data_IF_774254995397
#
_entry.id   IF_774254995397
#
_cell.length_a   1.000
_cell.length_b   1.000
_cell.length_c   1.000
_cell.angle_alpha   90.00
_cell.angle_beta   90.00
_cell.angle_gamma   90.00
#
_symmetry.space_group_name_H-M   'P 1'
#
loop_
_entity.id
_entity.type
_entity.pdbx_description
1 polymer ?
#
# COMPACT_ATOMS: atom_id res chain seq x y z
N UNK A 1 -9.95 20.26 -6.60
CA UNK A 1 -10.12 19.19 -7.12
C UNK A 1 -9.08 19.00 -7.68
N UNK A 2 -8.37 17.58 -8.05
CA UNK A 2 -6.92 17.01 -9.13
C UNK A 2 -7.19 16.82 -10.48
N UNK A 3 -6.52 17.14 -11.08
CA UNK A 3 -6.12 17.13 -12.29
C UNK A 3 -6.31 15.70 -12.72
N UNK A 4 -5.85 14.73 -12.12
CA UNK A 4 -5.72 13.22 -12.19
C UNK A 4 -5.92 12.63 -11.24
N UNK A 5 -6.26 11.21 -11.11
CA UNK A 5 -6.14 10.40 -10.15
C UNK A 5 -5.00 10.03 -9.62
N UNK A 6 -4.18 10.41 -11.05
CA UNK A 6 -2.07 9.99 -10.47
C UNK A 6 -2.11 11.83 -9.45
N UNK A 7 -2.41 12.55 -10.02
CA UNK A 7 -2.37 13.74 -9.46
C UNK A 7 -2.53 13.49 -7.52
N UNK A 8 -3.73 12.92 -7.59
CA UNK A 8 -4.35 12.80 -6.45
C UNK A 8 -3.19 12.00 -5.28
N UNK A 9 -3.25 10.57 -5.97
CA UNK A 9 -2.09 9.59 -5.38
C UNK A 9 -0.65 10.36 -5.01
N UNK A 10 0.04 11.48 -5.96
CA UNK A 10 1.22 12.36 -5.81
C UNK A 10 0.52 12.82 -4.12
N UNK A 11 -0.09 13.79 -4.24
CA UNK A 11 -1.01 14.87 -3.34
C UNK A 11 -0.58 14.53 -2.09
N UNK A 12 -1.37 13.06 -2.05
CA UNK A 12 -1.71 12.56 -1.02
C UNK A 12 -0.55 11.77 0.08
N UNK A 13 0.76 11.37 -1.13
CA UNK A 13 2.17 10.78 -0.56
C UNK A 13 2.94 11.91 -0.23
N UNK A 14 2.73 13.04 -0.78
CA UNK A 14 3.61 14.18 -0.38
C UNK A 14 3.31 14.88 1.31
N UNK A 15 1.37 14.62 1.01
CA UNK A 15 0.64 15.19 2.37
C UNK A 15 0.92 14.52 3.89
N UNK A 16 1.19 13.15 3.07
CA UNK A 16 0.99 12.23 4.58
C UNK A 16 2.66 11.57 4.76
N UNK A 17 3.67 11.72 3.57
CA UNK A 17 5.02 11.68 3.96
C UNK A 17 5.63 12.38 3.65
N UNK A 18 5.50 13.41 2.86
CA UNK A 18 6.60 14.53 2.33
C UNK A 18 7.69 14.42 1.70
N UNK A 19 6.99 12.90 0.70
CA UNK A 19 7.68 12.45 -0.65
C UNK A 19 7.41 13.09 -1.66
N UNK A 20 8.37 14.40 -2.32
CA UNK A 20 8.13 15.23 -3.38
C UNK A 20 7.85 14.37 -4.56
N UNK A 21 6.46 14.98 -5.26
CA UNK A 21 5.77 14.37 -6.58
C UNK A 21 6.91 14.63 -7.35
N UNK A 22 7.70 15.16 -7.58
CA UNK A 22 9.05 15.45 -8.69
C UNK A 22 10.06 14.61 -8.70
N UNK A 23 10.11 13.28 -7.22
CA UNK A 23 10.88 12.31 -7.00
C UNK A 23 10.10 10.63 -6.86
N UNK A 24 9.30 10.78 -7.47
CA UNK A 24 8.68 9.64 -7.99
C UNK A 24 8.37 9.68 -9.41
N UNK A 25 8.91 8.75 -9.88
CA UNK A 25 8.42 8.08 -11.31
C UNK A 25 7.33 7.17 -11.43
N UNK A 26 5.89 7.30 -11.68
CA UNK A 26 4.88 6.81 -11.91
C UNK A 26 5.35 5.60 -13.13
N UNK A 27 5.53 3.62 -12.40
CA UNK A 27 6.00 2.80 -13.14
C UNK A 27 4.45 2.35 -14.37
N UNK A 28 3.26 2.48 -13.49
CA UNK A 28 2.32 2.44 -13.94
C UNK A 28 0.54 2.50 -13.16
N UNK A 29 -0.72 2.18 -13.26
CA UNK A 29 -1.77 1.96 -12.66
C UNK A 29 -1.88 0.34 -12.43
N UNK A 30 -1.93 -0.24 -10.99
CA UNK A 30 -2.91 -1.24 -11.16
C UNK A 30 -4.43 -1.46 -11.16
N UNK A 31 -4.79 -2.67 -11.28
CA UNK A 31 -6.30 -2.74 -11.07
C UNK A 31 -7.00 -2.17 -9.99
N UNK A 32 -7.95 -1.35 -10.45
CA UNK A 32 -8.64 -1.09 -9.72
C UNK A 32 -9.67 -1.58 -8.68
N UNK A 33 -9.93 -1.45 -7.57
CA UNK A 33 -10.39 -2.16 -6.47
C UNK A 33 -11.31 -1.46 -6.19
N UNK A 34 -12.59 -2.19 -5.56
CA UNK A 34 -13.41 -1.76 -4.97
C UNK A 34 -13.20 -1.89 -3.60
N UNK A 35 -13.95 -0.90 -2.76
CA UNK A 35 -13.84 -1.62 -1.34
C UNK A 35 -14.53 -2.84 -0.95
N UNK A 36 -15.39 -3.36 0.55
CA UNK A 36 -16.22 -4.13 0.61
C UNK A 36 -17.25 -4.31 0.05
N UNK A 37 -18.02 -2.97 0.25
CA UNK A 37 -19.64 -3.04 -0.14
C UNK A 37 -19.69 -2.34 -1.67
N UNK A 38 -18.75 -2.00 -2.08
CA UNK A 38 -18.60 -1.61 -3.71
C UNK A 38 -18.71 0.04 -3.59
N UNK A 39 -19.09 0.35 -2.89
CA UNK A 39 -19.44 2.20 -3.10
C UNK A 39 -18.47 2.73 -3.53
N UNK A 40 -17.11 2.70 -3.11
CA UNK A 40 -15.46 3.42 -3.12
C UNK A 40 -14.53 2.19 -4.43
N UNK A 41 -14.41 3.18 -5.47
CA UNK A 41 -13.10 2.65 -6.09
C UNK A 41 -11.68 3.26 -5.62
N UNK A 42 -10.84 2.16 -5.63
CA UNK A 42 -9.31 2.67 -5.42
C UNK A 42 -8.63 2.32 -6.70
N UNK A 43 -7.93 3.70 -7.35
CA UNK A 43 -6.96 3.06 -7.97
C UNK A 43 -5.33 3.52 -7.52
N UNK A 44 -4.61 2.23 -7.57
CA UNK A 44 -3.91 2.16 -6.87
C UNK A 44 -2.34 2.97 -7.99
N UNK A 45 -1.48 2.66 -7.86
CA UNK A 45 -0.49 3.80 -8.73
C UNK A 45 0.91 3.19 -7.79
N UNK A 46 1.85 2.56 -8.89
CA UNK A 46 3.39 1.99 -8.68
C UNK A 46 4.18 2.94 -8.58
N UNK A 47 4.80 3.66 -7.88
CA UNK A 47 5.64 4.64 -8.22
C UNK A 47 7.39 4.26 -7.33
N UNK A 48 8.17 4.88 -8.48
CA UNK A 48 9.67 4.56 -7.78
C UNK A 48 10.17 5.94 -7.07
N UNK A 49 10.98 5.40 -6.49
CA UNK A 49 11.25 7.04 -5.31
C UNK A 49 13.00 7.27 -6.02
N UNK A 50 12.89 7.84 -6.80
CA UNK A 50 14.57 8.40 -7.57
C UNK A 50 15.32 8.27 -6.76
N UNK A 51 15.28 8.22 -4.93
CA UNK A 51 16.57 8.50 -4.56
C UNK A 51 16.65 7.44 -3.11
N UNK A 52 17.51 7.25 -2.64
CA UNK A 52 17.86 6.72 -1.31
C UNK A 52 16.82 7.04 -0.10
N UNK A 53 15.83 6.51 0.32
CA UNK A 53 14.93 7.06 0.92
C UNK A 53 15.22 6.43 2.73
N UNK A 54 15.54 6.67 3.36
CA UNK A 54 15.85 6.38 4.94
C UNK A 54 14.49 6.46 5.78
N UNK A 55 13.59 5.04 6.02
CA UNK A 55 12.67 5.25 6.60
C UNK A 55 12.53 6.06 8.08
N UNK A 56 13.26 5.65 8.38
CA UNK A 56 13.32 6.22 10.16
C UNK A 56 13.56 8.20 9.81
N UNK A 57 13.74 8.62 9.10
CA UNK A 57 13.69 9.64 8.89
C UNK A 57 12.80 10.32 8.10
N UNK A 58 11.40 9.85 7.96
CA UNK A 58 10.60 10.22 7.04
C UNK A 58 10.18 11.68 7.84
N UNK A 59 9.43 12.63 7.48
CA UNK A 59 8.85 13.52 7.67
C UNK A 59 7.19 13.21 7.58
N UNK A 60 7.03 12.61 8.02
CA UNK A 60 5.30 11.92 7.93
C UNK A 60 4.68 13.42 8.93
N UNK A 61 3.33 13.87 7.93
CA UNK A 61 1.79 14.16 9.27
C UNK A 61 1.53 13.08 10.00
N UNK A 62 1.98 14.00 11.40
CA UNK A 62 1.46 12.74 12.64
C UNK A 62 0.08 13.12 13.18
N UNK A 63 -1.03 13.78 12.43
CA UNK A 63 -2.09 13.91 12.02
C UNK A 63 -2.76 13.38 11.60
N UNK A 64 -2.23 12.82 10.37
CA UNK A 64 -3.00 11.88 9.39
C UNK A 64 -2.27 10.28 9.59
N UNK A 65 -0.70 10.20 9.86
CA UNK A 65 -0.07 9.08 9.69
C UNK A 65 0.78 8.96 11.47
N UNK A 66 0.39 7.56 11.92
CA UNK A 66 0.55 7.49 13.20
C UNK A 66 2.73 6.82 12.92
N UNK A 67 2.79 5.99 11.86
CA UNK A 67 4.44 6.17 11.53
C UNK A 67 4.64 5.38 10.01
N UNK A 68 5.78 5.54 10.21
CA UNK A 68 6.33 4.84 8.63
C UNK A 68 6.97 3.47 8.67
N UNK A 69 6.83 2.39 8.10
CA UNK A 69 7.38 1.42 7.80
C UNK A 69 7.90 0.92 6.17
N UNK A 70 8.31 0.37 5.92
CA UNK A 70 8.81 -0.62 4.70
C UNK A 70 8.81 -2.38 4.31
N UNK A 71 8.45 -2.45 3.65
CA UNK A 71 8.79 -4.05 3.72
C UNK A 71 9.33 -4.44 2.30
N UNK A 72 9.87 -5.50 2.36
CA UNK A 72 10.71 -5.98 1.25
C UNK A 72 10.24 -6.47 0.69
N UNK A 73 10.39 -6.37 -0.79
CA UNK A 73 9.65 -7.28 -2.16
C UNK A 73 10.17 -8.68 -1.82
N UNK A 74 11.16 -8.97 -1.32
CA UNK A 74 11.53 -10.11 -0.71
C UNK A 74 10.50 -11.16 0.18
N UNK A 75 10.01 -9.92 1.44
CA UNK A 75 9.59 -10.78 2.12
C UNK A 75 7.74 -10.74 2.24
N UNK A 76 7.45 -9.54 1.22
CA UNK A 76 5.96 -10.08 0.81
C UNK A 76 6.02 -10.96 -0.75
N UNK A 77 6.78 -11.29 -0.92
CA UNK A 77 6.75 -12.29 -1.93
C UNK A 77 7.05 -13.81 -1.32
N UNK A 78 7.38 -13.94 0.12
CA UNK A 78 7.77 -14.90 0.92
C UNK A 78 6.23 -15.64 1.37
N UNK A 79 5.95 -16.97 0.30
CA UNK A 79 4.47 -17.46 1.30
C UNK A 79 4.40 -18.27 2.68
N UNK A 80 5.40 -18.09 3.39
CA UNK A 80 5.54 -18.67 4.63
C UNK A 80 5.26 -17.05 5.62
N UNK A 81 5.34 -16.17 5.05
CA UNK A 81 4.61 -14.95 5.81
C UNK A 81 3.05 -14.32 5.26
N UNK A 82 2.90 -15.17 4.48
CA UNK A 82 0.93 -14.80 4.15
C UNK A 82 0.07 -15.61 4.96
N UNK A 83 -0.43 -15.33 5.56
CA UNK A 83 -2.04 -16.29 6.23
C UNK A 83 -3.16 -15.84 5.09
N UNK A 84 -4.08 -16.60 5.25
CA UNK A 84 -5.66 -16.34 4.96
C UNK A 84 -6.55 -16.52 6.35
N UNK A 85 -7.23 -15.30 6.08
CA UNK A 85 -8.14 -14.81 6.87
C UNK A 85 -9.27 -15.09 6.27
N UNK A 86 -10.44 -15.22 7.03
CA UNK A 86 -11.89 -15.24 6.54
C UNK A 86 -13.03 -14.41 7.24
N UNK A 87 -13.69 -13.95 5.98
CA UNK A 87 -14.84 -12.89 6.70
C UNK A 87 -16.02 -14.01 7.52
N UNK A 88 -16.35 -13.32 8.69
CA UNK A 88 -17.35 -14.42 9.66
C UNK A 88 -18.56 -14.56 8.80
N UNK A 89 -19.20 -15.59 8.89
CA UNK A 89 -20.60 -15.85 7.82
C UNK A 89 -19.96 -15.79 6.29
N UNK A 90 -19.03 -15.96 5.43
CA UNK A 90 -18.27 -16.36 4.46
C UNK A 90 -17.46 -16.91 3.82
N UNK A 91 -17.69 -17.52 2.42
CA UNK A 91 -16.45 -18.38 1.96
C UNK A 91 -15.48 -17.48 1.77
N UNK A 92 -15.66 -16.58 1.76
CA UNK A 92 -14.64 -15.50 0.92
C UNK A 92 -13.32 -15.46 1.87
N UNK A 93 -12.54 -15.60 1.56
CA UNK A 93 -10.67 -15.26 2.00
C UNK A 93 -10.16 -13.75 1.87
N UNK A 94 -9.44 -13.36 2.23
CA UNK A 94 -8.70 -12.02 2.33
C UNK A 94 -7.34 -12.53 2.79
N UNK A 95 -6.20 -12.30 2.08
CA UNK A 95 -4.56 -12.44 2.30
C UNK A 95 -4.12 -11.46 3.70
N UNK A 96 -3.38 -11.78 4.41
CA UNK A 96 -2.76 -11.60 5.65
C UNK A 96 -1.19 -11.17 5.32
N UNK A 97 -0.55 -10.00 5.19
CA UNK A 97 0.54 -10.13 5.23
C UNK A 97 1.76 -10.16 6.64
N UNK A 98 2.24 -11.40 7.01
CA UNK A 98 2.84 -11.15 7.99
C UNK A 98 4.33 -10.52 8.24
N UNK A 99 4.05 -8.96 9.54
CA UNK A 99 5.92 -8.84 8.81
C UNK A 99 6.77 -8.85 10.50
N UNK A 100 7.19 -9.84 10.94
CA UNK A 100 7.66 -10.43 12.34
C UNK A 100 8.61 -9.34 12.59
N UNK A 101 9.64 -8.97 11.87
CA UNK A 101 10.55 -7.53 12.28
C UNK A 101 10.03 -6.37 12.69
N UNK A 102 8.63 -6.09 11.87
CA UNK A 102 8.34 -4.62 12.36
C UNK A 102 7.25 -5.19 13.45
N UNK A 103 6.26 -6.26 13.38
CA UNK A 103 5.40 -6.21 14.33
C UNK A 103 3.76 -6.08 13.73
N UNK A 104 3.54 -5.69 12.58
CA UNK A 104 2.37 -5.38 12.10
C UNK A 104 1.99 -6.24 11.45
N UNK A 105 0.67 -6.02 11.27
CA UNK A 105 0.14 -7.31 10.30
C UNK A 105 -0.61 -6.24 9.10
N UNK A 106 -0.17 -6.59 7.43
CA UNK A 106 -1.12 -6.06 6.52
C UNK A 106 -2.33 -6.82 6.16
N UNK A 107 -3.75 -6.04 5.79
CA UNK A 107 -4.72 -6.75 5.53
C UNK A 107 -5.60 -5.79 5.19
N UNK A 108 -6.78 -6.26 4.45
CA UNK A 108 -7.77 -5.58 4.26
C UNK A 108 -7.93 -4.84 2.44
N UNK A 109 -8.03 -3.79 2.65
CA UNK A 109 -7.56 -3.83 1.15
C UNK A 109 -6.31 -3.62 0.41
N UNK A 110 -5.52 -2.90 1.39
CA UNK A 110 -4.42 -3.14 1.29
C UNK A 110 -3.10 -4.36 1.01
N UNK A 111 -3.88 -5.56 1.42
CA UNK A 111 -3.38 -6.58 1.40
C UNK A 111 -4.11 -7.40 0.06
N UNK A 112 -5.33 -6.99 -0.24
CA UNK A 112 -5.84 -7.17 -1.77
C UNK A 112 -4.97 -6.45 -2.63
N UNK A 113 -4.46 -5.09 -2.65
CA UNK A 113 -3.49 -4.31 -3.48
C UNK A 113 -2.48 -5.24 -3.51
N UNK A 114 -1.58 -5.51 -2.77
CA UNK A 114 -0.52 -6.43 -2.52
C UNK A 114 -0.27 -7.93 -3.01
N UNK A 115 -1.91 -8.41 -2.92
CA UNK A 115 -2.02 -10.47 -3.63
C UNK A 115 -1.53 -9.58 -4.94
N UNK A 116 -2.53 -9.05 -5.68
CA UNK A 116 -2.61 -8.64 -6.90
C UNK A 116 -1.18 -8.48 -7.75
N UNK A 117 0.10 -8.27 -7.49
CA UNK A 117 1.11 -7.68 -7.82
C UNK A 117 2.44 -8.49 -7.16
N UNK A 118 2.15 -9.69 -6.14
CA UNK A 118 2.69 -10.63 -5.77
C UNK A 118 2.81 -11.71 -5.82
N UNK A 119 1.74 -12.13 -7.10
CA UNK A 119 1.08 -13.60 -7.62
C UNK A 119 2.21 -13.91 -9.33
N UNK A 120 2.76 -14.37 -8.54
CA UNK A 120 4.01 -15.05 -9.98
C UNK A 120 3.46 -16.22 -10.25
#
# INVERSE_FOLDING_TARGET
TDSSLESTALRETYEEIGVPPSQIEILGQDSVLPNKDRTIKVHPFVGFIKYPIDINKINFNPDEVYGVFSVTLKDLLNQDKRRWGKFSGSKIKYPIFETPKIGIEIWGLTAFILESNVSF
#
